data_IF_465727664385
#
_entry.id   IF_465727664385
#
_cell.length_a   1.000
_cell.length_b   1.000
_cell.length_c   1.000
_cell.angle_alpha   90.00
_cell.angle_beta   90.00
_cell.angle_gamma   90.00
#
_symmetry.space_group_name_H-M   'P 1'
#
loop_
_entity.id
_entity.type
_entity.pdbx_description
1 polymer ?
#
# COMPACT_ATOMS: atom_id res chain seq x y z
N UNK A 1 15.26 -8.23 -23.72
CA UNK A 1 14.30 -7.75 -22.60
C UNK A 1 12.76 -6.63 -22.85
N UNK A 2 12.87 -6.65 -24.80
CA UNK A 2 10.79 -5.97 -24.67
C UNK A 2 9.94 -7.32 -24.39
N UNK A 3 10.31 -8.39 -25.22
CA UNK A 3 9.38 -9.32 -24.71
C UNK A 3 9.33 -9.75 -23.48
N UNK A 4 10.02 -9.96 -22.86
CA UNK A 4 10.03 -10.17 -21.07
C UNK A 4 9.62 -9.39 -20.53
N UNK A 5 9.49 -8.04 -20.18
CA UNK A 5 8.33 -6.98 -20.03
C UNK A 5 6.99 -6.91 -20.45
N UNK A 6 6.94 -7.19 -21.96
CA UNK A 6 5.78 -7.24 -22.35
C UNK A 6 5.01 -8.16 -22.08
N UNK A 7 5.62 -9.96 -21.86
CA UNK A 7 4.61 -10.89 -21.06
C UNK A 7 4.73 -10.84 -19.75
N UNK A 8 5.45 -10.34 -18.81
CA UNK A 8 5.24 -10.12 -17.43
C UNK A 8 3.90 -8.68 -17.39
N UNK A 9 3.54 -7.79 -18.18
CA UNK A 9 2.76 -6.69 -18.23
C UNK A 9 1.31 -7.51 -18.59
N UNK A 10 1.18 -8.77 -19.39
CA UNK A 10 0.06 -9.37 -19.78
C UNK A 10 -0.36 -10.35 -18.71
N UNK A 11 0.78 -10.71 -17.76
CA UNK A 11 0.63 -12.08 -16.81
C UNK A 11 -0.21 -10.99 -15.62
N UNK A 12 0.62 -9.88 -15.44
CA UNK A 12 0.00 -8.65 -14.17
C UNK A 12 -1.58 -8.65 -14.25
N UNK A 13 -1.89 -7.90 -15.54
CA UNK A 13 -3.23 -7.31 -16.17
C UNK A 13 -4.05 -8.91 -16.08
N UNK A 14 -3.72 -9.80 -16.66
CA UNK A 14 -4.54 -11.39 -16.09
C UNK A 14 -4.38 -11.46 -15.06
N UNK A 15 -3.80 -11.48 -14.12
CA UNK A 15 -3.95 -11.73 -12.78
C UNK A 15 -4.46 -10.83 -11.90
N UNK A 16 -4.61 -9.34 -12.55
CA UNK A 16 -5.37 -8.58 -11.72
C UNK A 16 -7.05 -8.44 -12.63
N UNK A 17 -7.04 -8.91 -13.47
CA UNK A 17 -8.69 -9.12 -14.09
C UNK A 17 -9.32 -10.26 -13.02
N UNK A 18 -8.91 -11.19 -13.31
CA UNK A 18 -8.83 -12.70 -12.68
C UNK A 18 -9.50 -12.46 -10.76
N UNK A 19 -8.33 -11.41 -10.41
CA UNK A 19 -8.47 -11.42 -8.95
C UNK A 19 -10.05 -10.58 -8.85
N UNK A 20 -10.20 -9.20 -9.35
CA UNK A 20 -11.19 -8.47 -9.47
C UNK A 20 -12.57 -9.05 -9.72
N UNK A 21 -12.20 -9.92 -10.86
CA UNK A 21 -13.63 -10.72 -11.07
C UNK A 21 -14.26 -11.48 -9.88
N UNK A 22 -13.14 -12.15 -9.79
CA UNK A 22 -13.37 -13.26 -8.57
C UNK A 22 -13.65 -12.66 -7.00
N UNK A 23 -12.95 -11.75 -6.62
CA UNK A 23 -13.25 -11.08 -5.53
C UNK A 23 -12.71 -11.84 -3.88
N UNK A 24 -13.49 -12.01 -3.04
CA UNK A 24 -13.19 -12.93 -1.83
C UNK A 24 -12.11 -13.05 -1.58
N UNK A 25 -11.72 -13.93 -0.92
CA UNK A 25 -10.49 -14.32 0.05
C UNK A 25 -9.40 -14.25 -1.19
N UNK A 26 -9.32 -14.70 -2.30
CA UNK A 26 -7.87 -14.12 -3.22
C UNK A 26 -7.41 -12.83 -3.29
N UNK A 27 -8.55 -11.53 -3.79
CA UNK A 27 -8.36 -10.45 -3.35
C UNK A 27 -7.70 -10.00 -1.92
N UNK A 28 -8.20 -10.28 -1.30
CA UNK A 28 -8.05 -9.78 -0.18
C UNK A 28 -6.20 -10.26 0.60
N UNK A 29 -6.03 -11.58 0.38
CA UNK A 29 -4.36 -12.42 0.42
C UNK A 29 -3.45 -11.14 -0.43
N UNK A 30 -4.15 -11.13 -1.95
CA UNK A 30 -3.12 -10.10 -2.75
C UNK A 30 -2.99 -9.06 -2.26
N UNK A 31 -3.76 -8.27 -2.01
CA UNK A 31 -3.83 -7.05 -1.32
C UNK A 31 -2.94 -6.60 0.01
N UNK A 32 -3.69 -7.70 0.92
CA UNK A 32 -3.00 -7.81 1.98
C UNK A 32 -0.97 -7.88 1.84
N UNK A 33 -0.77 -8.58 0.97
CA UNK A 33 0.90 -8.95 0.45
C UNK A 33 1.58 -8.23 -0.05
N UNK A 34 0.78 -7.38 -0.85
CA UNK A 34 1.03 -5.91 -1.41
C UNK A 34 1.17 -5.35 -0.48
N UNK A 35 0.26 -4.51 0.76
CA UNK A 35 0.44 -3.76 0.96
C UNK A 35 1.29 -4.05 2.19
N UNK A 36 2.12 -4.99 2.73
CA UNK A 36 2.81 -5.59 3.53
C UNK A 36 4.44 -5.53 3.22
N UNK A 37 4.29 -5.97 1.50
CA UNK A 37 5.44 -5.74 0.83
C UNK A 37 5.94 -3.92 1.13
N UNK A 38 4.73 -3.25 0.41
CA UNK A 38 4.86 -2.02 0.15
C UNK A 38 5.52 -1.40 1.38
N UNK A 39 4.58 -1.61 2.35
CA UNK A 39 5.21 -1.17 4.07
C UNK A 39 6.30 -1.79 4.22
N UNK A 40 6.85 -2.75 4.17
CA UNK A 40 8.04 -3.26 4.34
C UNK A 40 9.08 -2.56 3.50
N UNK A 41 9.24 -2.34 2.15
CA UNK A 41 9.77 -1.23 1.26
C UNK A 41 10.15 -0.25 1.83
N UNK A 42 9.15 0.75 2.31
CA UNK A 42 9.08 1.83 3.27
C UNK A 42 9.81 1.67 4.05
N UNK A 43 9.97 0.92 5.55
CA UNK A 43 10.40 0.74 6.57
C UNK A 43 11.50 0.53 6.23
N UNK A 44 12.36 0.07 5.08
CA UNK A 44 13.51 -0.20 4.59
C UNK A 44 14.15 0.18 4.01
N UNK A 45 13.47 1.27 3.11
CA UNK A 45 14.04 3.09 3.09
C UNK A 45 15.03 3.80 3.76
N UNK A 46 14.20 3.69 5.46
CA UNK A 46 14.44 4.22 6.88
C UNK A 46 15.62 3.46 7.27
N UNK A 47 15.79 2.44 6.89
CA UNK A 47 16.44 1.41 7.88
C UNK A 47 16.17 0.64 9.22
N UNK A 48 14.77 0.60 8.89
CA UNK A 48 13.64 0.75 10.19
C UNK A 48 12.70 -0.91 10.67
N UNK A 49 12.64 -1.30 9.50
CA UNK A 49 12.16 -2.76 8.89
C UNK A 49 12.33 -3.75 9.94
N UNK A 50 13.37 -3.39 11.01
CA UNK A 50 13.59 -4.85 11.45
C UNK A 50 13.20 -4.30 12.97
N UNK A 51 12.89 -3.06 13.53
CA UNK A 51 12.71 -2.65 14.36
C UNK A 51 11.64 -2.95 15.43
N UNK A 52 11.40 -3.27 16.39
CA UNK A 52 10.00 -3.09 17.35
C UNK A 52 9.06 -2.85 17.23
N UNK A 53 9.18 -1.14 17.02
CA UNK A 53 7.83 -0.56 16.43
C UNK A 53 7.68 -1.11 15.06
N UNK A 54 8.14 -1.23 13.98
CA UNK A 54 7.83 -2.02 12.62
C UNK A 54 6.98 -3.12 12.80
N UNK A 55 7.72 -4.30 13.58
CA UNK A 55 6.44 -5.33 13.52
C UNK A 55 5.21 -4.88 13.76
N UNK A 56 5.44 -4.11 15.00
CA UNK A 56 3.83 -2.95 15.80
C UNK A 56 3.27 -2.92 14.19
N UNK A 57 3.69 -2.20 13.30
CA UNK A 57 2.98 -1.73 12.04
C UNK A 57 2.65 -2.43 11.11
N UNK A 58 3.67 -3.69 11.25
CA UNK A 58 3.02 -4.81 10.29
C UNK A 58 1.58 -5.59 10.88
N UNK A 59 1.90 -5.81 12.17
CA UNK A 59 0.70 -6.63 13.00
C UNK A 59 -0.67 -6.09 12.88
N UNK A 60 -0.78 -4.37 13.00
CA UNK A 60 -1.53 -3.60 13.12
C UNK A 60 -1.72 -3.58 11.30
N UNK A 61 -0.89 -3.31 10.46
CA UNK A 61 -1.61 -3.32 8.99
C UNK A 61 -2.47 -4.80 8.57
N UNK A 62 -2.07 -6.20 9.45
CA UNK A 62 -2.86 -6.94 9.00
C UNK A 62 -4.00 -7.21 9.79
N UNK A 63 -4.21 -6.78 10.71
CA UNK A 63 -5.77 -6.46 11.53
C UNK A 63 -6.12 -5.40 11.24
N UNK A 64 -5.86 -4.11 10.34
CA UNK A 64 -6.69 -3.40 9.54
C UNK A 64 -7.83 -4.02 8.35
N UNK A 65 -6.53 -4.51 7.47
CA UNK A 65 -7.13 -5.99 6.45
C UNK A 65 -8.07 -6.36 6.92
N UNK A 66 -8.26 -6.96 8.27
CA UNK A 66 -9.56 -8.02 8.37
C UNK A 66 -10.27 -7.52 8.78
N UNK A 67 -10.16 -5.77 9.70
CA UNK A 67 -11.74 -5.17 10.25
C UNK A 67 -12.11 -4.67 9.14
N UNK A 68 -11.71 -4.50 8.20
CA UNK A 68 -11.90 -4.04 6.45
C UNK A 68 -12.64 -5.18 5.75
N UNK A 69 -12.37 -6.02 5.78
CA UNK A 69 -12.82 -7.25 4.86
C UNK A 69 -14.25 -7.88 5.81
N UNK A 70 -14.33 -7.75 6.94
CA UNK A 70 -15.31 -7.64 7.97
C UNK A 70 -16.00 -7.01 7.93
N UNK A 71 -16.12 -6.00 7.58
CA UNK A 71 -16.86 -4.98 7.59
C UNK A 71 -17.23 -4.03 9.06
N UNK A 72 -16.22 -3.99 10.26
CA UNK A 72 -16.11 -3.20 11.26
C UNK A 72 -15.07 -1.94 11.11
N UNK A 73 -16.00 -1.21 10.64
CA UNK A 73 -15.11 -0.06 9.98
C UNK A 73 -15.27 0.87 10.86
N UNK A 74 -16.17 0.85 11.78
CA UNK A 74 -16.52 1.63 13.21
C UNK A 74 -15.05 1.21 13.83
N UNK A 75 -14.54 -0.14 14.16
CA UNK A 75 -13.49 0.00 14.39
C UNK A 75 -11.75 0.53 14.42
N UNK A 76 -11.59 0.91 13.30
CA UNK A 76 -10.66 1.79 12.29
C UNK A 76 -9.64 2.34 12.90
N UNK A 77 -11.05 3.08 13.45
CA UNK A 77 -9.88 4.54 14.35
C UNK A 77 -9.65 4.21 15.41
N UNK A 78 -10.51 3.36 16.27
CA UNK A 78 -10.39 2.98 17.41
C UNK A 78 -8.41 1.91 17.39
N UNK A 79 -8.05 1.31 16.60
CA UNK A 79 -7.44 0.26 16.10
C UNK A 79 -5.99 0.97 16.04
N UNK A 80 -6.27 2.25 14.85
CA UNK A 80 -5.10 3.44 14.74
C UNK A 80 -4.75 3.86 15.56
N UNK A 81 -5.57 4.35 17.01
CA UNK A 81 -5.07 5.12 18.05
C UNK A 81 -4.47 3.94 19.28
N UNK A 82 -4.90 2.63 19.38
CA UNK A 82 -4.65 1.79 20.10
C UNK A 82 -3.03 1.35 19.26
N UNK A 83 -2.71 1.73 17.66
CA UNK A 83 -1.57 1.34 17.47
C UNK A 83 -0.73 2.67 17.16
N UNK A 84 -0.99 3.76 17.51
CA UNK A 84 -0.33 4.86 17.46
C UNK A 84 -0.04 4.76 19.22
N UNK A 85 -0.69 4.56 20.32
CA UNK A 85 -0.57 4.66 21.94
C UNK A 85 0.48 3.65 21.91
N UNK A 86 0.55 2.62 21.23
CA UNK A 86 1.43 1.44 21.43
C UNK A 86 2.66 1.66 20.54
N UNK A 87 2.67 2.21 19.50
CA UNK A 87 3.68 2.69 18.85
C UNK A 87 4.90 3.58 19.99
N UNK A 88 4.19 4.66 20.67
CA UNK A 88 4.52 5.72 21.57
C UNK A 88 5.10 4.92 22.77
N UNK A 89 4.54 4.18 23.23
CA UNK A 89 5.18 3.78 24.39
C UNK A 89 6.42 2.92 24.23
N UNK A 90 6.48 2.33 22.80
CA UNK A 90 7.31 1.54 22.65
C UNK A 90 8.64 2.07 22.41
N UNK A 91 8.42 4.24 21.71
CA UNK A 91 9.17 4.99 21.97
C UNK A 91 9.56 5.45 23.19
N UNK A 92 9.28 5.71 24.22
CA UNK A 92 9.10 6.22 25.20
C UNK A 92 9.68 4.69 25.59
N UNK A 93 10.04 3.85 26.08
CA UNK A 93 10.38 2.78 27.10
C UNK A 93 11.85 2.80 26.09
N UNK A 94 12.14 2.57 25.02
CA UNK A 94 13.16 2.75 23.91
C UNK A 94 14.05 3.73 24.20
N UNK A 95 13.80 4.46 24.10
CA UNK A 95 14.71 6.06 24.87
C UNK A 95 16.05 5.90 25.13
N UNK A 96 17.13 6.58 24.19
CA UNK A 96 17.03 7.58 23.00
C UNK A 96 17.43 6.95 21.83
N UNK A 97 16.75 5.49 21.89
CA UNK A 97 17.37 4.61 20.65
C UNK A 97 16.71 4.81 19.25
N UNK A 98 15.20 5.46 19.14
CA UNK A 98 14.14 6.24 18.44
C UNK A 98 14.12 7.44 18.68
N UNK A 99 14.40 8.07 16.93
CA UNK A 99 14.03 9.33 16.82
C UNK A 99 12.18 9.57 16.64
N UNK A 100 11.84 10.93 16.75
CA UNK A 100 10.03 11.03 16.51
C UNK A 100 9.93 10.53 14.95
N UNK A 101 10.95 11.89 14.42
CA UNK A 101 10.78 11.01 12.59
C UNK A 101 10.64 9.97 12.13
N UNK A 102 11.14 9.01 13.10
CA UNK A 102 11.37 7.30 12.74
C UNK A 102 9.60 7.10 12.87
N UNK A 103 9.23 7.33 14.08
CA UNK A 103 7.86 6.97 14.67
C UNK A 103 6.56 7.52 13.70
N UNK A 104 6.95 8.67 13.63
CA UNK A 104 5.81 9.56 12.44
C UNK A 104 6.32 8.96 10.79
N UNK A 105 7.69 8.23 10.48
CA UNK A 105 7.05 7.08 9.41
C UNK A 105 6.48 6.01 9.37
N UNK A 106 6.82 5.32 10.34
CA UNK A 106 6.10 3.96 10.74
C UNK A 106 4.55 3.96 10.72
N UNK A 107 4.50 5.13 11.77
CA UNK A 107 2.72 5.63 11.85
C UNK A 107 2.44 5.72 10.34
N UNK A 108 3.04 7.03 9.49
CA UNK A 108 2.13 7.43 8.53
C UNK A 108 2.45 6.41 7.38
N UNK A 109 3.28 5.90 7.19
CA UNK A 109 3.55 4.59 6.01
C UNK A 109 2.28 3.03 6.67
N UNK A 110 1.90 2.81 7.58
CA UNK A 110 0.86 1.86 7.81
C UNK A 110 -0.39 2.70 7.41
N UNK A 111 -0.29 4.31 8.04
CA UNK A 111 -2.12 4.53 7.02
C UNK A 111 -2.05 5.05 6.10
N UNK A 112 -0.55 5.92 5.32
CA UNK A 112 -0.70 5.64 3.65
C UNK A 112 -0.46 4.28 3.11
N UNK A 113 -0.03 3.43 3.53
CA UNK A 113 0.32 1.83 2.35
C UNK A 113 -1.04 1.17 2.87
N UNK A 114 -1.24 0.74 4.36
CA UNK A 114 -2.34 -0.52 4.28
C UNK A 114 -3.72 0.38 4.12
N UNK A 115 -4.29 1.74 4.64
CA UNK A 115 -5.26 2.12 4.18
C UNK A 115 -5.81 2.36 2.38
N UNK A 116 -4.86 2.55 2.59
CA UNK A 116 -5.05 3.18 0.67
C UNK A 116 -5.44 1.72 -0.30
N UNK A 117 -4.45 0.73 -0.06
CA UNK A 117 -4.61 -0.05 -0.09
C UNK A 117 -5.56 -1.08 -0.15
N UNK A 118 -6.27 -1.16 0.98
CA UNK A 118 -7.06 -1.93 1.74
C UNK A 118 -9.06 -1.07 0.60
N UNK A 119 -8.53 -0.16 0.55
CA UNK A 119 -9.32 0.35 -0.58
C UNK A 119 -10.29 0.59 -1.66
N UNK A 120 -9.30 -0.43 -2.14
CA UNK A 120 -9.53 -1.42 -3.72
C UNK A 120 -10.37 -2.05 -3.46
N UNK A 121 -10.11 -2.89 -2.02
CA UNK A 121 -11.16 -4.21 -1.89
C UNK A 121 -12.37 -3.33 -1.17
N UNK A 122 -12.55 -2.55 -0.37
CA UNK A 122 -13.56 -1.64 0.05
C UNK A 122 -14.36 -1.34 -1.21
N UNK A 123 -14.01 -0.84 -2.68
CA UNK A 123 -14.14 -0.26 -3.67
C UNK A 123 -15.43 -1.04 -4.48
N UNK A 124 -14.27 -2.44 -3.92
CA UNK A 124 -14.79 -4.04 -5.01
C UNK A 124 -16.06 -4.52 -4.48
N UNK A 125 -16.57 -4.03 -2.96
CA UNK A 125 -17.71 -4.64 -2.67
C UNK A 125 -19.27 -3.20 -2.84
N UNK A 126 -18.88 -1.87 -3.01
CA UNK A 126 -19.54 -1.46 -3.02
C UNK A 126 -20.86 -1.94 -4.34
N UNK A 127 -21.89 -1.00 -4.33
CA UNK A 127 -22.99 -1.19 -5.33
C UNK A 127 -22.11 -0.93 -7.05
N UNK A 128 -21.99 -1.72 -7.84
CA UNK A 128 -21.15 -1.49 -8.83
C UNK A 128 -19.93 -1.74 -8.63
N UNK A 129 -19.57 -2.20 -7.50
CA UNK A 129 -17.91 -2.04 -7.11
C UNK A 129 -16.97 -2.11 -8.36
N UNK A 130 -17.35 -3.80 -9.02
CA UNK A 130 -16.64 -3.89 -9.93
C UNK A 130 -15.95 -3.07 -11.12
N UNK A 131 -17.48 -2.26 -11.47
CA UNK A 131 -17.07 -0.77 -12.50
C UNK A 131 -15.37 -0.22 -12.08
N UNK A 132 -16.13 0.27 -10.48
CA UNK A 132 -15.52 1.18 -10.20
C UNK A 132 -14.08 1.24 -9.46
N UNK A 133 -13.98 0.01 -9.34
CA UNK A 133 -12.82 -0.38 -9.02
C UNK A 133 -11.97 -0.33 -10.54
N UNK A 134 -12.14 -0.69 -11.19
CA UNK A 134 -11.48 -0.58 -12.78
C UNK A 134 -11.23 0.98 -12.93
N UNK A 135 -11.69 1.76 -12.58
CA UNK A 135 -11.59 3.34 -12.80
C UNK A 135 -10.12 4.10 -12.01
N UNK A 136 -10.05 3.12 -11.04
CA UNK A 136 -8.81 3.11 -10.09
C UNK A 136 -7.25 2.55 -10.97
N UNK A 137 -7.33 1.86 -11.11
CA UNK A 137 -6.63 1.03 -12.30
C UNK A 137 -6.28 1.88 -13.46
N UNK A 138 -7.70 2.46 -14.51
CA UNK A 138 -7.41 2.95 -15.45
C UNK A 138 -6.97 4.24 -15.10
N UNK A 139 -6.92 5.17 -13.94
CA UNK A 139 -6.48 6.25 -13.97
C UNK A 139 -5.08 6.44 -13.35
N UNK A 140 -4.48 5.15 -12.43
CA UNK A 140 -3.12 4.65 -12.43
C UNK A 140 -2.33 4.59 -13.89
N UNK A 141 -3.13 3.53 -14.44
CA UNK A 141 -1.92 3.36 -15.79
C UNK A 141 -2.47 4.00 -17.14
N UNK A 142 -3.34 5.10 -16.65
CA UNK A 142 -3.87 5.77 -17.82
C UNK A 142 -2.59 6.86 -17.45
N UNK A 143 -2.64 7.67 -16.09
CA UNK A 143 -1.72 8.60 -15.48
C UNK A 143 -0.19 7.96 -15.87
N UNK A 144 0.04 7.50 -15.74
CA UNK A 144 1.49 6.65 -16.18
C UNK A 144 1.86 6.66 -17.15
N UNK A 145 0.92 6.11 -18.30
CA UNK A 145 0.96 5.91 -19.79
C UNK A 145 1.10 7.02 -20.24
N UNK A 146 0.10 8.29 -19.57
CA UNK A 146 0.09 9.77 -20.36
C UNK A 146 1.52 10.93 -19.81
N UNK A 147 1.87 10.30 -18.85
CA UNK A 147 3.13 11.04 -18.44
C UNK A 147 4.32 10.44 -19.47
N UNK A 148 4.29 9.16 -19.41
CA UNK A 148 5.36 8.48 -20.36
C UNK A 148 5.71 8.91 -21.45
N UNK A 149 4.02 9.30 -21.78
CA UNK A 149 3.75 9.82 -23.42
C UNK A 149 4.31 11.23 -23.72
N UNK A 150 3.94 11.96 -22.36
CA UNK A 150 4.13 13.35 -22.41
C UNK A 150 5.66 13.65 -22.50
N UNK A 151 6.29 13.30 -21.52
CA UNK A 151 8.13 12.87 -21.31
C UNK A 151 8.27 12.87 -22.72
N UNK A 152 8.20 12.04 -23.33
CA UNK A 152 8.63 11.58 -24.38
C UNK A 152 8.71 12.41 -25.60
N UNK A 153 7.14 13.08 -25.77
CA UNK A 153 6.90 14.31 -27.16
C UNK A 153 7.65 15.74 -26.91
N UNK A 154 7.28 15.93 -24.82
CA UNK A 154 7.52 17.12 -24.50
C UNK A 154 8.59 17.53 -23.87
N UNK A 155 9.39 16.56 -23.19
CA UNK A 155 10.61 16.39 -22.42
C UNK A 155 12.13 16.93 -23.16
N UNK A 156 12.12 18.27 -22.87
CA UNK A 156 13.71 19.07 -23.05
C UNK A 156 14.84 18.56 -22.29
N UNK A 157 14.58 18.33 -20.97
CA UNK A 157 15.73 17.58 -20.27
C UNK A 157 15.24 16.65 -19.56
N UNK A 158 16.46 15.75 -19.30
CA UNK A 158 17.00 14.71 -18.62
C UNK A 158 17.14 14.77 -17.66
N UNK A 159 16.01 14.60 -16.56
CA UNK A 159 16.42 14.45 -15.39
C UNK A 159 17.91 14.13 -15.05
N UNK A 160 18.88 14.32 -13.91
CA UNK A 160 20.04 14.14 -13.43
C UNK A 160 19.88 13.02 -12.95
N UNK A 161 20.72 11.77 -13.23
CA UNK A 161 20.81 10.09 -13.10
C UNK A 161 21.02 10.37 -11.58
N UNK A 162 20.70 11.04 -10.55
CA UNK A 162 21.92 11.28 -9.76
C UNK A 162 20.73 11.57 -8.26
N UNK A 163 19.82 10.62 -8.05
CA UNK A 163 18.43 10.48 -6.67
C UNK A 163 18.87 8.81 -6.53
#
# INVERSE_FOLDING_TARGET
MFWTRLASGIVLVAVTIALMVNGGWPLFWVVTAISLIGLFELYRVADLHKTPPAVIGYISSVVLDILILDGYYEYLILWLILTLMVMMACYVIAYPKYHTDQMTLLFFGLVYVTIMMSFIFKVRYLEGGILTVWLIFVASWGSDTCAYCAGKLFGKHKLPSKL
#
